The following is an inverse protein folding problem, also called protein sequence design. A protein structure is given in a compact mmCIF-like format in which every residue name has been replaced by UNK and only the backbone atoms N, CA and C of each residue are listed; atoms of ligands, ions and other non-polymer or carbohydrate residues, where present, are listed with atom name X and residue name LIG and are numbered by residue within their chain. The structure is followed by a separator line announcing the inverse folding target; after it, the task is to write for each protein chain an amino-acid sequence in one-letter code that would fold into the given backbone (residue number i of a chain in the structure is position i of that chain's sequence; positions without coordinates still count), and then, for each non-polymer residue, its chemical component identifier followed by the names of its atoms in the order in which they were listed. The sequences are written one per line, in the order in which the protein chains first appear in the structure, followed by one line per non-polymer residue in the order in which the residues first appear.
data_IF_789595569484
#
_entry.id   IF_789595569484
#
_cell.length_a   1.000
_cell.length_b   1.000
_cell.length_c   1.000
_cell.angle_alpha   90.00
_cell.angle_beta   90.00
_cell.angle_gamma   90.00
#
_symmetry.space_group_name_H-M   'P 1'
#
loop_
_entity.id
_entity.type
_entity.pdbx_description
1 polymer ?
#
# COMPACT_ATOMS: atom_id res chain seq x y z
N UNK A 1 -7.81 -5.95 10.41
CA UNK A 1 -7.15 -6.29 8.88
C UNK A 1 -7.35 -4.77 8.31
N UNK A 2 -6.44 -3.66 9.05
CA UNK A 2 -6.59 -2.53 7.81
C UNK A 2 -6.60 -2.50 6.26
N UNK A 3 -7.01 -1.31 5.98
CA UNK A 3 -7.88 -0.85 4.78
C UNK A 3 -6.71 -1.05 3.60
N UNK A 4 -5.36 -0.62 4.49
CA UNK A 4 -3.91 -0.19 3.62
C UNK A 4 -3.18 -1.42 3.28
N UNK A 5 -3.28 -2.41 4.87
CA UNK A 5 -2.22 -2.80 4.28
C UNK A 5 -2.62 -4.28 3.41
N UNK A 6 -4.10 -4.64 3.14
CA UNK A 6 -4.87 -5.25 1.85
C UNK A 6 -4.55 -4.68 1.05
N UNK A 7 -4.70 -3.43 0.87
CA UNK A 7 -4.62 -2.35 -0.48
C UNK A 7 -3.07 -2.41 -1.22
N UNK A 8 -1.91 -2.31 0.06
CA UNK A 8 -0.37 -3.06 -0.48
C UNK A 8 -0.21 -4.09 -0.97
N UNK A 9 -0.70 -5.24 -0.22
CA UNK A 9 -0.47 -6.31 -0.51
C UNK A 9 -0.89 -6.72 -1.86
N UNK A 10 -2.02 -6.33 -2.05
CA UNK A 10 -2.58 -6.73 -4.13
C UNK A 10 -1.98 -5.80 -4.91
N UNK A 11 -1.55 -4.88 -4.72
CA UNK A 11 -0.59 -3.83 -5.76
C UNK A 11 0.53 -4.23 -5.58
N UNK A 12 1.39 -4.75 -3.99
CA UNK A 12 2.88 -5.44 -5.06
C UNK A 12 2.60 -6.68 -5.78
N UNK A 13 1.60 -7.84 -5.28
CA UNK A 13 1.62 -8.64 -5.91
C UNK A 13 1.18 -8.44 -7.60
N UNK A 14 0.13 -7.68 -7.47
CA UNK A 14 -0.57 -6.98 -9.42
C UNK A 14 0.65 -6.89 -10.05
N UNK A 15 1.43 -5.83 -9.43
CA UNK A 15 2.04 -5.34 -10.56
C UNK A 15 4.10 -5.45 -9.77
N UNK A 16 4.19 -7.07 -9.53
CA UNK A 16 5.17 -7.95 -9.08
C UNK A 16 6.05 -6.81 -8.79
N UNK A 17 5.91 -6.05 -7.60
CA UNK A 17 7.09 -5.49 -6.97
C UNK A 17 7.06 -5.70 -6.01
N UNK A 18 8.32 -5.92 -5.42
CA UNK A 18 8.97 -6.43 -4.52
C UNK A 18 8.87 -5.81 -3.13
N UNK A 19 8.85 -6.43 -1.68
CA UNK A 19 8.71 -5.34 -0.71
C UNK A 19 10.21 -5.16 -0.72
N UNK A 20 11.21 -5.09 -0.95
CA UNK A 20 12.40 -4.66 -1.09
C UNK A 20 12.45 -3.80 -2.05
N UNK A 21 11.94 -3.64 -3.03
CA UNK A 21 11.84 -2.84 -3.95
C UNK A 21 11.34 -1.90 -3.45
N UNK A 22 10.37 -1.53 -3.09
CA UNK A 22 9.48 -0.98 -2.28
C UNK A 22 10.37 0.36 -0.84
N UNK A 23 10.71 -0.31 -0.02
CA UNK A 23 11.49 -0.28 0.99
C UNK A 23 12.73 0.55 0.64
N UNK A 24 13.55 -0.18 -0.50
CA UNK A 24 14.80 0.75 -1.12
C UNK A 24 14.10 2.64 -1.39
N UNK A 25 13.03 1.99 -2.41
CA UNK A 25 13.04 4.04 -2.84
C UNK A 25 12.56 4.59 -1.75
N UNK A 26 11.37 4.29 -0.30
CA UNK A 26 11.41 4.39 0.66
C UNK A 26 12.31 5.29 1.44
N UNK A 27 13.26 4.55 1.36
CA UNK A 27 14.36 4.70 2.07
C UNK A 27 14.31 3.84 3.92
N UNK A 28 13.40 2.69 3.81
CA UNK A 28 12.98 2.57 4.94
C UNK A 28 13.88 1.29 4.73
N UNK A 29 13.69 0.62 6.29
CA UNK A 29 13.72 -0.72 6.24
C UNK A 29 12.93 -2.05 5.91
N UNK A 30 12.98 -3.41 5.12
CA UNK A 30 12.20 -4.42 4.30
C UNK A 30 11.69 -4.65 5.36
N UNK A 31 12.06 -4.68 6.52
CA UNK A 31 11.02 -5.37 7.82
C UNK A 31 9.86 -4.45 8.19
N UNK A 32 9.91 -3.29 7.56
CA UNK A 32 9.22 -1.98 7.50
C UNK A 32 7.92 -2.44 6.93
N UNK A 33 8.43 -2.35 5.67
CA UNK A 33 6.83 -2.72 4.17
C UNK A 33 6.60 -4.12 4.61
N UNK A 34 7.10 -5.18 5.15
CA UNK A 34 6.65 -6.73 5.63
C UNK A 34 5.84 -6.38 6.75
N UNK A 35 5.76 -5.54 7.38
CA UNK A 35 4.85 -5.28 8.68
C UNK A 35 3.75 -4.44 7.97
N UNK A 36 3.78 -4.21 7.23
CA UNK A 36 2.19 -3.22 6.35
C UNK A 36 1.46 -4.83 5.50
N UNK A 37 2.71 -4.82 4.25
CA UNK A 37 2.49 -6.08 3.75
C UNK A 37 1.69 -7.11 4.43
N UNK A 38 1.80 -7.67 5.54
CA UNK A 38 0.92 -8.99 6.62
C UNK A 38 0.83 -8.39 7.47
N UNK A 39 0.09 -7.24 7.19
CA UNK A 39 -0.83 -6.67 8.10
C UNK A 39 -1.03 -6.58 9.60
N UNK A 40 0.57 -6.60 10.20
CA UNK A 40 0.98 -6.60 11.25
C UNK A 40 1.12 -5.71 11.92
N UNK A 41 0.74 -4.42 11.31
CA UNK A 41 1.20 -2.47 12.00
C UNK A 41 0.18 -2.06 10.40
N UNK A 42 -0.18 -1.53 10.73
CA UNK A 42 -0.87 -0.25 9.82
C UNK A 42 -0.33 0.98 9.70
N UNK A 43 -0.10 1.57 8.56
CA UNK A 43 1.06 2.46 8.55
C UNK A 43 0.08 3.59 9.04
N UNK A 44 1.11 4.55 8.81
CA UNK A 44 0.30 6.00 9.76
C UNK A 44 -0.52 7.05 8.34
N UNK A 45 -1.29 7.76 9.14
CA UNK A 45 -1.88 9.03 7.66
C UNK A 45 -0.68 9.26 6.72
N UNK A 46 -0.09 9.83 7.03
CA UNK A 46 1.38 10.39 6.29
C UNK A 46 2.53 9.24 5.47
N UNK A 47 2.10 8.29 6.03
CA UNK A 47 2.92 7.08 5.59
C UNK A 47 2.25 6.63 4.29
N UNK A 48 0.90 6.57 4.16
CA UNK A 48 -0.08 6.48 3.48
C UNK A 48 0.78 7.29 2.05
N UNK A 49 0.64 8.48 2.20
CA UNK A 49 1.30 9.37 1.11
C UNK A 49 2.74 8.93 0.74
N UNK A 50 3.58 8.53 1.54
CA UNK A 50 4.80 7.99 1.27
C UNK A 50 4.91 6.64 0.60
N UNK A 51 4.35 5.65 0.85
CA UNK A 51 3.65 4.50 0.49
C UNK A 51 3.31 4.91 -1.21
N UNK A 52 2.64 5.83 -1.57
CA UNK A 52 1.70 6.17 -2.95
C UNK A 52 3.29 6.44 -3.98
N UNK A 53 3.71 7.37 -3.04
CA UNK A 53 4.64 8.41 -3.76
C UNK A 53 6.05 7.24 -4.24
N UNK A 54 6.04 6.52 -3.11
CA UNK A 54 7.14 5.08 -3.29
C UNK A 54 6.60 4.56 -4.75
N UNK A 55 5.47 3.86 -4.55
CA UNK A 55 4.81 2.88 -5.58
C UNK A 55 4.78 3.78 -7.09
N UNK A 56 4.49 5.28 -7.30
CA UNK A 56 4.72 6.28 -8.38
C UNK A 56 5.98 6.37 -9.08
N UNK A 57 6.67 6.33 -7.88
CA UNK A 57 8.29 5.94 -8.29
C UNK A 57 8.55 4.86 -9.03
N UNK A 58 8.64 3.97 -8.87
CA UNK A 58 8.44 2.64 -9.10
C UNK A 58 7.36 2.31 -10.80
N UNK A 59 6.36 2.55 -10.29
CA UNK A 59 5.52 2.43 -11.71
C UNK A 59 4.08 2.85 -11.13
N UNK A 60 3.75 4.28 -11.96
CA UNK A 60 2.88 5.17 -11.41
C UNK A 60 1.11 4.78 -11.51
N UNK A 61 1.39 3.45 -12.79
CA UNK A 61 0.12 2.92 -12.31
C UNK A 61 -0.40 1.83 -11.09
N UNK A 62 0.73 1.87 -10.29
CA UNK A 62 0.27 0.76 -8.88
C UNK A 62 0.28 1.90 -8.32
N UNK A 63 0.72 2.83 -8.32
CA UNK A 63 0.25 4.13 -7.07
C UNK A 63 -1.49 4.55 -7.32
N UNK A 64 -1.68 4.74 -8.80
CA UNK A 64 -3.00 4.51 -8.81
C UNK A 64 -3.85 3.99 -8.26
N UNK A 65 -3.35 2.49 -8.61
CA UNK A 65 -4.24 1.23 -8.06
C UNK A 65 -4.30 1.35 -6.70
N UNK A 66 -3.24 1.12 -5.72
CA UNK A 66 -2.85 1.15 -4.49
C UNK A 66 -4.25 2.59 -3.99
N UNK A 67 -4.47 3.57 -4.30
CA UNK A 67 -5.37 4.53 -3.53
C UNK A 67 -6.43 4.14 -4.24
N UNK A 68 -7.07 3.05 -5.35
CA UNK A 68 -8.44 2.99 -6.24
C UNK A 68 -8.92 1.90 -4.72
N UNK A 69 -7.93 0.87 -4.28
CA UNK A 69 -7.93 -0.11 -3.55
C UNK A 69 -8.17 0.42 -2.25
N UNK A 70 -7.71 0.46 -1.41
CA UNK A 70 -7.80 1.69 -0.15
C UNK A 70 -8.99 2.62 0.31
N UNK A 71 -9.12 3.32 -1.38
CA UNK A 71 -10.54 4.26 -0.95
C UNK A 71 -11.81 3.40 -1.62
N UNK A 72 -11.69 2.75 -2.06
CA UNK A 72 -12.64 1.75 -2.95
C UNK A 72 -13.69 1.01 -2.22
N UNK A 73 -12.48 0.69 -1.10
CA UNK A 73 -13.05 -0.23 0.11
C UNK A 73 -13.38 0.72 1.06
N UNK A 74 -13.10 2.20 1.15
CA UNK A 74 -13.98 3.08 1.95
C UNK A 74 -15.59 3.46 1.82
N UNK A 75 -15.46 3.37 0.34
CA UNK A 75 -16.82 3.89 -0.06
C UNK A 75 -17.66 2.38 -0.10
N UNK A 76 -17.58 1.33 -0.21
CA UNK A 76 -18.39 -0.12 0.02
C UNK A 76 -18.45 -0.62 1.27
N UNK A 77 -17.94 -0.16 2.17
CA UNK A 77 -17.86 0.05 3.56
C UNK A 77 -19.03 0.84 4.13
N UNK A 78 -19.31 1.85 3.26
CA UNK A 78 -20.27 2.83 3.23
C UNK A 78 -21.78 2.20 3.18
N UNK A 79 -21.51 1.45 2.19
CA UNK A 79 -22.99 1.36 1.42
C UNK A 79 -24.14 0.19 2.01
N UNK A 80 -23.58 -0.62 3.07
CA UNK A 80 -24.19 -1.14 3.53
C UNK A 80 -25.57 -1.08 4.26
N UNK A 81 -26.86 -1.22 3.82
CA UNK A 81 -27.99 -0.93 4.35
C UNK A 81 -28.40 -1.36 5.64
#
# INVERSE_FOLDING_TARGET
MGAVGKALKQVLETHAISQNKLATVMGVKPFVVYRWYYEKIDPRGETILNIAEGLQQIEPAAAKKFFMLYLGKFLEDGDRP
#
